data_IF_001856387666
#
_entry.id   IF_001856387666
#
_cell.length_a   1.000
_cell.length_b   1.000
_cell.length_c   1.000
_cell.angle_alpha   90.00
_cell.angle_beta   90.00
_cell.angle_gamma   90.00
#
_symmetry.space_group_name_H-M   'P 1'
#
loop_
_entity.id
_entity.type
_entity.pdbx_description
1 polymer ?
#
# COMPACT_ATOMS: atom_id res chain seq x y z
N UNK A 1 10.82 12.61 7.87
CA UNK A 1 9.95 11.34 8.61
C UNK A 1 9.56 10.34 7.57
N UNK A 2 9.61 9.39 7.41
CA UNK A 2 9.20 8.25 6.34
C UNK A 2 7.77 7.71 7.02
N UNK A 3 7.51 7.85 8.15
CA UNK A 3 6.02 7.14 8.86
C UNK A 3 5.49 8.53 8.91
N UNK A 4 4.07 8.26 8.33
CA UNK A 4 3.43 9.15 7.84
C UNK A 4 1.29 8.95 8.54
N UNK A 5 0.89 8.94 9.30
CA UNK A 5 -0.34 9.00 9.29
C UNK A 5 -1.20 9.34 8.46
N UNK A 6 -2.09 8.73 8.03
CA UNK A 6 -3.43 8.99 7.08
C UNK A 6 -4.65 9.92 7.29
N UNK A 7 -4.86 9.50 8.47
CA UNK A 7 -6.04 10.25 9.10
C UNK A 7 -5.76 11.65 9.72
N UNK A 8 -4.30 11.45 10.27
CA UNK A 8 -3.97 13.03 11.05
C UNK A 8 -2.83 13.87 10.65
N UNK A 9 -2.31 12.84 9.54
CA UNK A 9 -1.26 13.80 9.17
C UNK A 9 0.08 13.97 10.11
N UNK A 10 -0.22 13.59 11.02
CA UNK A 10 1.17 12.98 11.41
C UNK A 10 2.48 12.64 11.39
N UNK A 11 3.65 13.03 11.04
CA UNK A 11 4.76 12.40 10.69
C UNK A 11 5.72 12.08 11.83
N UNK A 12 6.58 10.84 11.77
CA UNK A 12 6.76 10.37 12.60
C UNK A 12 8.62 9.52 12.07
N UNK A 13 9.45 9.83 13.14
CA UNK A 13 10.75 9.35 12.88
C UNK A 13 11.03 7.80 13.00
N UNK A 14 10.22 7.35 13.62
CA UNK A 14 10.24 5.38 13.54
C UNK A 14 8.93 5.18 13.18
N UNK A 15 8.61 3.91 12.79
CA UNK A 15 8.04 3.36 12.47
C UNK A 15 6.99 2.88 13.49
N UNK A 16 7.67 2.14 14.72
CA UNK A 16 7.26 1.87 15.65
C UNK A 16 6.31 3.30 16.34
N UNK A 17 6.83 4.25 16.69
CA UNK A 17 5.91 5.62 16.28
C UNK A 17 4.90 5.84 15.68
N UNK A 18 5.19 5.24 14.93
CA UNK A 18 3.54 5.75 13.90
C UNK A 18 2.62 4.61 14.00
N UNK A 19 2.99 3.22 14.20
CA UNK A 19 2.31 2.39 14.78
C UNK A 19 1.34 2.52 15.65
N UNK A 20 2.35 2.74 16.72
CA UNK A 20 1.62 2.96 18.12
C UNK A 20 0.53 3.78 17.96
N UNK A 21 0.77 5.09 17.31
CA UNK A 21 0.10 6.20 17.41
C UNK A 21 -1.93 5.77 16.33
N UNK A 22 -1.09 5.01 14.93
CA UNK A 22 -2.26 4.54 15.01
C UNK A 22 -2.90 3.56 15.31
N UNK A 23 -2.79 2.47 16.01
CA UNK A 23 -3.19 1.04 16.97
C UNK A 23 -3.63 2.15 18.08
N UNK A 24 -3.47 2.90 18.98
CA UNK A 24 -3.95 3.88 19.51
C UNK A 24 -5.44 4.70 19.64
N UNK A 25 -5.00 5.37 18.14
CA UNK A 25 -6.45 5.97 17.96
C UNK A 25 -7.11 5.19 16.69
N UNK A 26 -6.73 3.74 16.16
CA UNK A 26 -7.98 3.49 15.11
C UNK A 26 -7.34 3.58 14.22
N UNK A 27 -6.02 4.84 13.70
CA UNK A 27 -5.70 5.07 12.39
C UNK A 27 -4.93 4.48 11.35
N UNK A 28 -4.91 4.48 10.48
CA UNK A 28 -4.31 3.82 9.40
C UNK A 28 -2.78 4.88 9.22
N UNK A 29 -1.69 4.47 9.03
CA UNK A 29 -0.24 4.50 8.19
C UNK A 29 0.44 4.02 7.30
N UNK A 30 0.73 4.55 6.78
CA UNK A 30 1.13 4.16 5.24
C UNK A 30 3.03 4.35 5.48
N UNK A 31 3.61 3.31 5.57
CA UNK A 31 4.83 3.09 5.12
C UNK A 31 5.85 2.99 4.32
N UNK A 32 5.25 2.57 3.07
CA UNK A 32 6.09 2.34 1.84
C UNK A 32 4.79 1.92 0.77
N UNK A 33 4.70 2.68 -0.26
CA UNK A 33 4.01 2.54 -1.86
C UNK A 33 5.01 2.16 -2.76
N UNK A 34 4.28 0.82 -3.64
CA UNK A 34 4.96 0.44 -4.48
C UNK A 34 4.59 1.12 -5.66
N UNK A 35 5.93 1.69 -6.30
CA UNK A 35 5.76 2.70 -7.55
C UNK A 35 5.31 1.88 -8.60
N UNK A 36 5.01 0.74 -8.72
CA UNK A 36 4.37 0.04 -9.67
C UNK A 36 3.08 -0.08 -9.91
N UNK A 37 2.40 -0.39 -9.00
CA UNK A 37 1.33 -0.30 -8.96
C UNK A 37 0.58 0.47 -7.64
N UNK A 38 0.81 1.43 -6.74
CA UNK A 38 0.43 2.43 -6.21
C UNK A 38 0.18 1.63 -4.62
N UNK A 39 -0.02 1.00 -4.44
CA UNK A 39 -0.40 -0.15 -3.08
C UNK A 39 0.30 0.65 -2.28
N UNK A 40 -0.51 0.60 -1.60
CA UNK A 40 0.28 1.08 0.25
C UNK A 40 0.63 0.01 0.96
N UNK A 41 1.46 -0.07 1.94
CA UNK A 41 2.10 -1.01 3.18
C UNK A 41 2.44 -0.34 4.26
N UNK A 42 2.05 -1.12 5.38
CA UNK A 42 2.30 -1.06 6.60
C UNK A 42 3.85 -1.07 6.82
N UNK A 43 4.61 -1.79 5.97
CA UNK A 43 6.10 -1.74 6.39
C UNK A 43 6.49 -2.23 5.16
N UNK A 44 7.73 -1.97 5.21
CA UNK A 44 8.80 -2.38 4.32
C UNK A 44 8.82 -3.87 4.01
N UNK A 45 9.01 -4.72 4.94
CA UNK A 45 9.06 -6.04 4.40
C UNK A 45 7.86 -6.39 4.15
N UNK A 46 6.64 -5.82 4.38
CA UNK A 46 5.15 -6.25 3.62
C UNK A 46 5.48 -5.53 1.64
N UNK A 47 6.06 -4.52 1.98
CA UNK A 47 6.18 -3.91 0.55
C UNK A 47 7.20 -4.89 -0.27
N UNK A 48 8.71 -5.76 0.27
CA UNK A 48 9.66 -6.18 -0.37
C UNK A 48 8.90 -7.68 -0.91
N UNK A 49 8.16 -8.43 0.26
CA UNK A 49 7.70 -9.24 -0.22
C UNK A 49 6.70 -9.15 -1.16
N UNK A 50 6.11 -8.38 -1.47
CA UNK A 50 4.96 -7.73 -2.89
C UNK A 50 5.85 -7.38 -4.01
N UNK A 51 7.09 -6.92 -3.93
CA UNK A 51 7.52 -6.63 -5.14
C UNK A 51 8.99 -7.89 -5.50
N UNK A 52 9.24 -8.84 -4.60
CA UNK A 52 9.21 -9.83 -4.94
C UNK A 52 8.43 -10.78 -5.45
N UNK A 53 7.40 -10.68 -5.21
CA UNK A 53 6.08 -11.30 -5.70
C UNK A 53 5.95 -10.93 -6.86
N UNK A 54 5.75 -11.73 -8.05
CA UNK A 54 5.62 -11.27 -9.61
C UNK A 54 4.49 -10.74 -10.20
N UNK A 55 3.40 -10.54 -8.98
CA UNK A 55 2.00 -10.53 -9.04
C UNK A 55 2.17 -8.91 -8.89
N UNK A 56 1.78 -8.27 -9.97
CA UNK A 56 1.78 -7.07 -10.26
C UNK A 56 0.45 -6.57 -10.46
N UNK A 57 -0.47 -7.22 -10.65
CA UNK A 57 -1.69 -6.68 -11.32
C UNK A 57 -2.81 -5.65 -9.98
N UNK A 58 -2.39 -4.56 -10.50
CA UNK A 58 -3.25 -3.67 -9.50
C UNK A 58 -4.03 -2.64 -10.26
N UNK A 59 -5.26 -2.52 -10.10
CA UNK A 59 -5.88 -1.21 -10.56
C UNK A 59 -6.03 -0.22 -9.86
N UNK A 60 -5.69 1.11 -10.45
CA UNK A 60 -5.61 2.19 -9.85
C UNK A 60 -6.53 2.97 -9.72
N UNK A 61 -7.93 2.24 -10.79
CA UNK A 61 -9.17 3.09 -10.46
C UNK A 61 -9.93 2.61 -9.37
N UNK A 62 -10.54 1.25 -9.00
CA UNK A 62 -10.89 0.54 -8.34
C UNK A 62 -10.32 0.08 -7.08
N UNK A 63 -8.82 0.19 -7.17
CA UNK A 63 -8.12 -0.29 -5.48
C UNK A 63 -8.31 -1.72 -6.02
N UNK A 64 -8.34 -2.52 -6.78
CA UNK A 64 -8.67 -4.15 -6.94
C UNK A 64 -6.89 -4.95 -7.13
N UNK A 65 -6.74 -5.83 -6.37
CA UNK A 65 -5.56 -6.31 -6.80
C UNK A 65 -5.43 -7.69 -7.10
N UNK A 66 -4.68 -8.19 -8.03
CA UNK A 66 -5.11 -9.26 -8.72
C UNK A 66 -3.76 -10.08 -9.35
N UNK A 67 -3.98 -11.43 -8.96
CA UNK A 67 -3.42 -12.38 -8.88
C UNK A 67 -2.07 -12.33 -10.33
N UNK A 68 -2.03 -11.87 -11.20
CA UNK A 68 -1.15 -11.55 -12.68
C UNK A 68 -1.58 -10.34 -13.18
N UNK A 69 -0.95 -9.86 -14.15
CA UNK A 69 -0.96 -9.05 -15.05
C UNK A 69 -2.13 -9.31 -15.97
N UNK A 70 -2.49 -10.15 -16.31
CA UNK A 70 -3.19 -10.62 -16.98
C UNK A 70 -4.83 -10.67 -16.97
N UNK A 71 -4.85 -10.80 -15.48
CA UNK A 71 -6.25 -10.45 -15.02
C UNK A 71 -6.45 -9.42 -14.57
N UNK A 72 -5.16 -8.15 -14.43
CA UNK A 72 -5.38 -6.79 -14.56
C UNK A 72 -6.01 -6.43 -15.83
N UNK A 73 -5.83 -6.72 -16.84
CA UNK A 73 -5.37 -6.39 -18.30
C UNK A 73 -6.76 -6.36 -18.44
N UNK A 74 -7.47 -7.81 -17.98
CA UNK A 74 -8.73 -7.82 -18.64
C UNK A 74 -9.86 -7.22 -17.88
N UNK A 75 -9.82 -6.88 -16.38
CA UNK A 75 -10.26 -5.65 -15.62
C UNK A 75 -10.59 -4.79 -16.40
N UNK A 76 -9.30 -3.63 -16.63
CA UNK A 76 -9.59 -2.54 -16.90
C UNK A 76 -10.05 -2.56 -18.48
N UNK A 77 -10.31 -3.32 -19.08
CA UNK A 77 -10.74 -3.70 -20.33
C UNK A 77 -12.20 -3.68 -19.92
N UNK A 78 -12.79 -4.62 -19.06
CA UNK A 78 -14.21 -4.43 -18.68
C UNK A 78 -14.55 -3.72 -17.89
N UNK A 79 -13.84 -2.60 -17.06
CA UNK A 79 -14.08 -1.33 -16.20
C UNK A 79 -14.36 -0.05 -16.75
N UNK A 80 -14.67 0.01 -18.45
CA UNK A 80 -14.25 1.16 -19.11
C UNK A 80 -15.47 2.25 -18.72
#
# INVERSE_FOLDING_TARGET
>A
MPYQCIDCSKRFNTSKGGERHCDALGHQYILAKCYECGREFVNARALEQHLSSTVHGYCTICEKSFGNKWRLEQHNRDTR
#
